data_IF_597243237005
#
_entry.id   IF_597243237005
#
_cell.length_a   1.000
_cell.length_b   1.000
_cell.length_c   1.000
_cell.angle_alpha   90.00
_cell.angle_beta   90.00
_cell.angle_gamma   90.00
#
_symmetry.space_group_name_H-M   'P 1'
#
loop_
_entity.id
_entity.type
_entity.pdbx_description
1 polymer ?
#
# COMPACT_ATOMS: atom_id res chain seq x y z
N UNK A 1 34.89 -16.82 8.66
CA UNK A 1 34.71 -16.27 10.04
C UNK A 1 33.41 -15.34 9.53
N UNK A 2 32.53 -15.57 8.73
CA UNK A 2 31.43 -14.60 7.82
C UNK A 2 30.09 -15.02 7.89
N UNK A 3 30.02 -16.20 8.46
CA UNK A 3 28.68 -16.21 8.11
C UNK A 3 27.52 -15.30 9.60
N UNK A 4 27.91 -14.87 10.73
CA UNK A 4 27.64 -14.76 11.63
C UNK A 4 27.13 -13.18 11.45
N UNK A 5 28.36 -12.35 10.36
CA UNK A 5 27.84 -10.68 9.85
C UNK A 5 26.59 -10.74 9.14
N UNK A 6 26.60 -11.51 7.67
CA UNK A 6 25.54 -12.02 7.18
C UNK A 6 23.92 -11.95 7.59
N UNK A 7 24.14 -12.88 8.31
CA UNK A 7 23.03 -13.17 9.00
C UNK A 7 22.41 -11.95 10.10
N UNK A 8 23.07 -11.27 10.80
CA UNK A 8 22.90 -10.07 11.50
C UNK A 8 22.27 -9.11 10.60
N UNK A 9 22.75 -9.44 9.22
CA UNK A 9 22.29 -7.94 8.13
C UNK A 9 21.20 -8.12 7.60
N UNK A 10 21.13 -9.63 7.54
CA UNK A 10 19.19 -10.29 6.37
C UNK A 10 18.48 -9.92 7.90
N UNK A 11 18.41 -10.25 8.97
CA UNK A 11 17.52 -9.88 10.31
C UNK A 11 17.21 -8.54 9.56
N UNK A 12 18.24 -7.36 9.82
CA UNK A 12 18.50 -5.84 9.84
C UNK A 12 17.50 -5.35 8.40
N UNK A 13 17.59 -6.35 7.25
CA UNK A 13 16.97 -6.23 6.24
C UNK A 13 15.40 -6.48 6.12
N UNK A 14 15.48 -7.93 6.56
CA UNK A 14 14.48 -7.99 7.03
C UNK A 14 13.22 -7.16 7.77
N UNK A 15 13.79 -6.77 8.92
CA UNK A 15 12.89 -6.22 10.13
C UNK A 15 12.31 -4.78 9.24
N UNK A 16 13.42 -3.88 8.49
CA UNK A 16 13.30 -3.17 7.30
C UNK A 16 12.25 -3.55 6.60
N UNK A 17 12.85 -4.16 5.64
CA UNK A 17 11.33 -4.61 4.48
C UNK A 17 10.20 -4.74 5.33
N UNK A 18 9.70 -5.47 6.71
CA UNK A 18 8.74 -5.92 7.10
C UNK A 18 7.86 -4.42 7.74
N UNK A 19 8.70 -3.41 8.06
CA UNK A 19 8.34 -2.07 8.57
C UNK A 19 7.58 -1.03 7.67
N UNK A 20 8.73 -1.19 6.14
CA UNK A 20 8.32 -0.52 4.91
C UNK A 20 6.73 -1.09 4.70
N UNK A 21 6.72 -2.08 4.83
CA UNK A 21 5.39 -2.85 4.36
C UNK A 21 4.14 -2.71 5.06
N UNK A 22 4.87 -2.53 6.63
CA UNK A 22 3.82 -2.21 7.49
C UNK A 22 3.34 -0.82 7.42
N UNK A 23 3.81 -0.24 7.38
CA UNK A 23 4.01 1.47 6.94
C UNK A 23 3.45 1.80 5.75
N UNK A 24 3.48 1.03 4.73
CA UNK A 24 2.47 1.17 3.03
C UNK A 24 1.11 0.68 3.69
N UNK A 25 0.76 -0.31 4.28
CA UNK A 25 -0.42 -0.83 4.66
C UNK A 25 -1.13 0.31 5.58
N UNK A 26 -0.39 1.31 6.07
CA UNK A 26 -1.22 2.32 7.72
C UNK A 26 -1.63 3.45 6.74
N UNK A 27 -0.74 3.39 5.94
CA UNK A 27 -1.23 5.10 4.99
C UNK A 27 -2.47 5.47 4.87
N UNK A 28 -2.94 4.16 4.32
CA UNK A 28 -3.78 4.09 3.20
C UNK A 28 -5.56 5.14 4.31
N UNK A 29 -5.63 3.96 5.20
CA UNK A 29 -6.77 4.28 6.14
C UNK A 29 -6.82 5.65 6.73
N UNK A 30 -5.68 6.05 7.44
CA UNK A 30 -5.00 7.08 7.63
C UNK A 30 -5.85 8.75 6.92
N UNK A 31 -5.26 8.03 5.55
CA UNK A 31 -5.64 9.25 4.50
C UNK A 31 -7.36 9.31 4.19
N UNK A 32 -7.82 8.22 4.00
CA UNK A 32 -9.38 7.80 3.81
C UNK A 32 -10.06 8.72 5.02
N UNK A 33 -9.29 8.47 6.83
CA UNK A 33 -10.37 8.92 7.17
C UNK A 33 -9.94 10.60 7.67
N UNK A 34 -8.74 11.01 6.96
CA UNK A 34 -9.19 12.21 6.88
C UNK A 34 -9.79 13.08 6.23
N UNK A 35 -9.75 12.33 4.71
CA UNK A 35 -10.32 12.98 3.49
C UNK A 35 -12.62 12.50 3.95
N UNK A 36 -12.86 12.17 4.63
CA UNK A 36 -13.77 11.53 5.01
C UNK A 36 -14.31 12.47 5.69
N UNK A 37 -13.37 13.04 7.03
CA UNK A 37 -13.92 13.98 7.46
C UNK A 37 -13.79 15.22 7.32
N UNK A 38 -12.25 15.66 6.78
CA UNK A 38 -12.03 17.02 6.28
C UNK A 38 -11.68 17.37 5.30
N UNK A 39 -12.75 16.34 3.87
CA UNK A 39 -12.25 16.95 2.81
C UNK A 39 -13.21 18.54 2.79
N UNK A 40 -13.11 18.73 1.45
CA UNK A 40 -14.16 20.02 0.86
C UNK A 40 -15.80 19.86 1.10
N UNK A 41 -15.70 17.77 0.95
CA UNK A 41 -17.27 17.51 1.39
C UNK A 41 -17.41 16.34 2.14
N UNK A 42 -16.26 16.89 3.38
CA UNK A 42 -16.37 15.88 4.39
C UNK A 42 -17.78 16.14 6.05
N UNK A 43 -17.63 14.84 6.12
CA UNK A 43 -19.11 14.67 6.81
C UNK A 43 -19.32 15.55 7.92
N UNK A 44 -19.64 16.09 8.44
CA UNK A 44 -20.14 16.64 9.81
C UNK A 44 -19.18 16.14 11.14
N UNK A 45 -18.18 16.33 11.53
CA UNK A 45 -17.33 16.06 12.82
C UNK A 45 -17.99 15.23 13.73
N UNK A 46 -18.95 14.16 13.62
CA UNK A 46 -20.03 13.70 14.84
C UNK A 46 -19.42 12.98 15.47
N UNK A 47 -19.87 12.01 16.31
CA UNK A 47 -19.34 10.84 17.10
C UNK A 47 -19.93 9.44 16.29
N UNK A 48 -21.17 9.78 15.85
CA UNK A 48 -22.21 8.63 15.09
C UNK A 48 -21.16 8.59 13.62
N UNK A 49 -20.86 9.45 12.98
CA UNK A 49 -19.99 9.71 11.42
C UNK A 49 -18.84 8.80 11.98
N UNK A 50 -18.17 9.47 13.07
CA UNK A 50 -16.49 8.92 13.17
C UNK A 50 -16.93 7.44 13.19
N UNK A 51 -17.79 6.86 14.08
CA UNK A 51 -17.91 5.30 14.02
C UNK A 51 -17.94 4.79 13.15
N UNK A 52 -19.04 5.78 12.17
CA UNK A 52 -19.78 4.73 11.07
C UNK A 52 -18.39 4.61 10.13
N UNK A 53 -17.52 5.63 9.40
CA UNK A 53 -16.11 5.39 9.12
C UNK A 53 -15.51 4.60 9.41
N UNK A 54 -14.84 4.43 10.64
CA UNK A 54 -14.20 3.41 11.24
C UNK A 54 -14.71 1.77 11.27
N UNK A 55 -16.12 1.88 11.54
CA UNK A 55 -16.50 0.74 11.23
C UNK A 55 -16.53 0.06 9.87
N UNK A 56 -16.73 1.01 8.65
CA UNK A 56 -16.53 0.93 7.45
C UNK A 56 -15.41 0.13 6.65
N UNK A 57 -14.09 0.93 7.32
CA UNK A 57 -12.76 1.13 7.30
C UNK A 57 -12.54 -0.43 7.75
N UNK A 58 -12.33 -0.57 8.57
CA UNK A 58 -12.75 -2.15 9.58
C UNK A 58 -13.27 -3.31 8.80
N UNK A 59 -14.29 -2.81 8.30
CA UNK A 59 -14.49 -4.28 7.83
C UNK A 59 -14.52 -4.40 6.03
N UNK A 60 -14.42 -3.37 5.61
CA UNK A 60 -13.57 -3.03 4.22
C UNK A 60 -12.15 -3.78 4.39
N UNK A 61 -11.33 -3.33 5.21
CA UNK A 61 -9.85 -4.63 5.53
C UNK A 61 -9.84 -5.36 5.87
N UNK A 62 -11.10 -6.19 6.97
CA UNK A 62 -10.93 -7.09 7.08
C UNK A 62 -12.05 -8.60 5.68
N UNK A 63 -12.97 -8.22 4.85
CA UNK A 63 -12.73 -8.61 3.91
C UNK A 63 -12.25 -8.66 3.06
N UNK A 64 -11.46 -7.35 2.16
CA UNK A 64 -10.40 -6.91 1.48
C UNK A 64 -9.26 -8.24 1.88
N UNK A 65 -8.87 -8.19 2.92
CA UNK A 65 -7.85 -9.35 3.24
C UNK A 65 -8.00 -10.69 3.37
N UNK A 66 -9.09 -10.89 4.20
CA UNK A 66 -9.72 -12.63 4.01
C UNK A 66 -10.04 -12.95 2.98
N UNK A 67 -11.34 -12.10 2.01
CA UNK A 67 -11.75 -12.82 0.77
C UNK A 67 -10.79 -12.45 -0.29
N UNK A 68 -10.48 -11.23 -0.97
CA UNK A 68 -9.23 -10.95 -1.33
C UNK A 68 -8.73 -11.47 -1.67
N UNK A 69 -7.40 -11.47 -0.50
CA UNK A 69 -5.56 -11.49 -0.85
C UNK A 69 -6.19 -12.89 -0.23
N UNK A 70 -6.51 -13.10 1.28
CA UNK A 70 -6.41 -14.69 1.31
C UNK A 70 -6.73 -15.59 0.60
N UNK A 71 -8.19 -15.60 0.35
CA UNK A 71 -8.87 -16.29 -0.39
C UNK A 71 -8.96 -16.58 -1.87
N UNK A 72 -8.80 -15.49 -2.30
CA UNK A 72 -8.44 -15.46 -4.04
C UNK A 72 -6.75 -15.15 -4.41
N UNK A 73 -6.00 -14.24 -3.95
CA UNK A 73 -5.03 -13.81 -4.47
C UNK A 73 -3.64 -14.77 -4.55
N UNK A 74 -4.14 -14.94 -2.58
CA UNK A 74 -2.91 -15.78 -2.48
C UNK A 74 -2.66 -17.57 -2.95
N UNK A 75 -4.01 -17.84 -3.42
CA UNK A 75 -4.30 -19.21 -4.04
C UNK A 75 -4.20 -19.27 -5.31
N UNK A 76 -3.68 -18.04 -5.90
CA UNK A 76 -3.17 -17.82 -7.18
C UNK A 76 -1.59 -17.77 -7.55
N UNK A 77 -0.60 -18.76 -7.03
CA UNK A 77 0.45 -19.09 -6.46
C UNK A 77 0.94 -19.90 -7.61
N UNK A 78 2.17 -19.89 -8.02
CA UNK A 78 2.84 -20.89 -9.07
C UNK A 78 4.64 -21.82 -7.75
N UNK A 79 3.90 -22.69 -7.54
CA UNK A 79 4.83 -22.99 -6.72
C UNK A 79 5.76 -22.54 -5.70
N UNK A 80 4.86 -21.49 -4.91
CA UNK A 80 5.12 -20.55 -3.71
C UNK A 80 5.88 -18.95 -4.03
N UNK A 81 5.48 -19.06 -5.22
CA UNK A 81 5.75 -17.76 -6.33
C UNK A 81 4.67 -17.09 -5.90
N UNK A 82 4.41 -16.20 -5.41
CA UNK A 82 3.31 -15.29 -5.78
C UNK A 82 3.49 -14.00 -6.87
N UNK A 83 2.03 -13.59 -7.34
CA UNK A 83 2.52 -12.20 -8.36
C UNK A 83 2.25 -11.98 -9.23
N UNK A 84 1.73 -11.20 -10.00
CA UNK A 84 1.16 -11.34 -11.47
C UNK A 84 2.63 -11.97 -12.17
N UNK A 85 3.77 -10.79 -11.88
CA UNK A 85 4.83 -11.46 -12.78
C UNK A 85 4.97 -12.74 -12.66
N UNK A 86 4.75 -13.66 -11.57
CA UNK A 86 5.16 -15.10 -11.78
C UNK A 86 4.44 -15.44 -12.48
N UNK A 87 2.45 -15.36 -12.01
CA UNK A 87 1.36 -16.12 -13.20
C UNK A 87 1.91 -15.73 -14.73
N UNK A 88 2.03 -14.81 -14.86
CA UNK A 88 2.36 -14.23 -16.31
C UNK A 88 3.67 -15.13 -16.85
N UNK A 89 4.55 -15.41 -16.62
CA UNK A 89 5.84 -16.55 -17.06
C UNK A 89 5.45 -18.02 -17.10
N UNK A 90 3.94 -18.54 -16.37
CA UNK A 90 3.70 -19.53 -16.57
C UNK A 90 2.75 -20.05 -17.69
N UNK A 91 2.09 -18.85 -18.10
CA UNK A 91 1.03 -18.88 -19.16
C UNK A 91 1.63 -19.61 -20.68
N UNK A 92 0.91 -20.75 -20.83
CA UNK A 92 0.75 -21.92 -21.51
C UNK A 92 -0.51 -21.65 -22.29
N UNK A 93 -0.79 -22.13 -23.71
CA UNK A 93 -1.23 -22.14 -24.53
C UNK A 93 -1.19 -21.09 -26.21
N UNK A 94 -2.32 -21.31 -26.76
CA UNK A 94 -2.54 -20.81 -28.01
C UNK A 94 -1.33 -19.22 -27.99
N UNK A 95 -0.85 -18.76 -28.95
CA UNK A 95 0.02 -17.82 -29.37
C UNK A 95 -1.29 -16.44 -28.79
N UNK A 96 -2.10 -16.54 -29.69
CA UNK A 96 -3.13 -15.37 -29.62
C UNK A 96 -3.59 -15.03 -28.29
N UNK A 97 -3.77 -15.96 -27.32
CA UNK A 97 -4.49 -16.03 -25.60
C UNK A 97 -3.26 -15.80 -24.96
N UNK A 98 -2.31 -16.11 -25.30
CA UNK A 98 -0.35 -15.75 -24.76
C UNK A 98 -0.45 -14.63 -24.70
N UNK A 99 -0.42 -13.59 -25.78
CA UNK A 99 -0.19 -12.33 -26.28
C UNK A 99 -1.36 -11.57 -25.85
N UNK A 100 -2.38 -11.60 -25.30
CA UNK A 100 -3.84 -11.24 -24.29
C UNK A 100 -2.98 -11.33 -22.99
N UNK A 101 -2.95 -12.71 -23.02
CA UNK A 101 -2.48 -12.40 -21.29
C UNK A 101 -0.99 -12.02 -20.78
N UNK A 102 0.08 -11.80 -21.75
CA UNK A 102 0.96 -11.14 -21.66
C UNK A 102 0.85 -9.56 -21.28
N UNK A 103 -0.01 -8.97 -22.21
CA UNK A 103 -0.35 -7.73 -22.39
C UNK A 103 -1.09 -7.38 -21.28
N UNK A 104 -1.75 -7.85 -20.50
CA UNK A 104 -2.85 -7.90 -19.35
C UNK A 104 -1.86 -7.55 -18.00
N UNK A 105 -1.08 -8.91 -18.17
CA UNK A 105 0.44 -8.77 -17.25
C UNK A 105 0.77 -7.51 -17.07
N UNK A 106 1.50 -7.49 -18.43
CA UNK A 106 2.32 -5.81 -18.38
C UNK A 106 1.47 -4.69 -17.59
N UNK A 107 0.08 -4.85 -17.93
CA UNK A 107 -0.59 -3.62 -17.39
C UNK A 107 -0.75 -3.49 -16.39
N UNK A 108 -0.72 -4.68 -16.15
CA UNK A 108 -1.17 -4.97 -13.98
C UNK A 108 0.31 -4.99 -13.57
N UNK A 109 1.48 -4.60 -14.04
CA UNK A 109 2.45 -4.23 -13.60
C UNK A 109 3.29 -3.45 -13.42
N UNK A 110 2.58 -2.39 -14.53
CA UNK A 110 2.97 -1.54 -14.83
C UNK A 110 1.87 -0.24 -13.76
N UNK A 111 1.00 -0.80 -13.35
CA UNK A 111 -0.41 -0.17 -12.88
C UNK A 111 -0.32 -0.68 -10.95
N UNK A 112 0.36 -1.50 -10.62
CA UNK A 112 1.39 -2.49 -9.21
C UNK A 112 2.64 -1.20 -9.34
N UNK A 113 3.37 -0.42 -10.29
CA UNK A 113 4.73 0.25 -10.30
C UNK A 113 4.25 1.37 -10.04
N UNK A 114 3.60 1.41 -10.47
CA UNK A 114 2.57 2.99 -10.04
C UNK A 114 1.99 3.51 -9.06
N UNK A 115 1.26 2.40 -8.42
CA UNK A 115 1.01 2.54 -7.13
C UNK A 115 2.12 2.52 -6.08
N UNK A 116 3.21 1.68 -6.49
CA UNK A 116 4.90 1.71 -5.17
C UNK A 116 5.25 3.10 -5.92
N UNK A 117 5.13 3.87 -6.63
CA UNK A 117 5.54 5.25 -7.09
C UNK A 117 4.88 6.26 -6.22
N UNK A 118 3.48 5.92 -5.78
CA UNK A 118 2.63 6.88 -5.70
C UNK A 118 2.42 6.87 -3.84
N UNK A 119 2.64 5.92 -3.33
CA UNK A 119 2.22 5.89 -1.78
C UNK A 119 3.62 6.40 -1.54
N UNK A 120 4.72 6.66 -1.43
CA UNK A 120 5.86 7.59 -0.91
C UNK A 120 5.67 8.68 -0.65
N UNK A 121 5.02 9.27 -1.88
CA UNK A 121 4.59 10.97 -2.15
C UNK A 121 3.52 11.44 -1.37
N UNK A 122 2.82 10.53 -1.80
CA UNK A 122 1.21 10.68 -0.70
C UNK A 122 1.88 10.74 0.68
N UNK A 123 2.81 9.62 1.08
CA UNK A 123 2.92 9.42 2.67
C UNK A 123 3.57 10.50 3.23
N UNK A 124 4.54 10.81 2.36
CA UNK A 124 5.25 12.41 2.56
C UNK A 124 4.33 13.41 3.17
N UNK A 125 4.17 13.96 1.87
CA UNK A 125 2.61 14.75 1.96
C UNK A 125 2.22 14.66 3.29
N UNK A 126 1.49 13.68 3.37
CA UNK A 126 0.29 13.60 4.43
C UNK A 126 1.50 13.79 5.59
N UNK A 127 2.42 13.33 6.06
CA UNK A 127 3.15 13.37 7.13
C UNK A 127 3.34 15.05 7.55
N UNK A 128 3.85 15.96 6.39
CA UNK A 128 4.10 16.91 6.34
C UNK A 128 3.01 17.79 6.94
N UNK A 129 1.96 17.67 6.05
CA UNK A 129 0.76 18.42 6.65
C UNK A 129 -0.13 18.35 7.77
N UNK A 130 0.66 16.46 8.74
CA UNK A 130 0.08 16.45 9.82
C UNK A 130 0.53 17.23 10.60
N UNK A 131 2.30 17.61 10.42
CA UNK A 131 3.09 18.31 11.34
C UNK A 131 2.31 19.59 11.65
N UNK A 132 1.96 20.20 10.23
CA UNK A 132 1.44 21.91 10.23
C UNK A 132 0.19 21.94 11.20
N UNK A 133 -0.75 20.98 11.56
CA UNK A 133 -1.91 20.78 12.27
C UNK A 133 -0.90 20.50 13.77
N UNK A 134 -0.01 20.11 14.13
CA UNK A 134 0.78 19.61 15.49
C UNK A 134 1.49 21.40 15.77
N UNK A 135 2.11 21.92 14.96
CA UNK A 135 2.96 23.12 15.37
C UNK A 135 2.46 24.07 14.10
N UNK A 136 1.75 25.09 14.39
CA UNK A 136 1.62 26.17 13.30
C UNK A 136 2.83 27.13 12.84
N UNK A 137 3.59 27.00 14.07
CA UNK A 137 5.06 28.06 13.52
C UNK A 137 5.98 26.95 12.52
N UNK A 138 5.41 25.58 12.39
CA UNK A 138 6.68 25.75 11.14
C UNK A 138 6.49 25.59 9.70
N UNK A 139 5.31 26.25 9.69
CA UNK A 139 4.93 27.00 7.97
C UNK A 139 5.47 26.87 6.86
N UNK A 140 7.25 27.57 7.28
CA UNK A 140 7.93 28.10 6.50
C UNK A 140 8.84 27.21 6.11
N UNK A 141 8.86 25.90 6.69
CA UNK A 141 9.78 25.50 6.10
C UNK A 141 9.18 23.57 5.91
N UNK A 142 7.84 23.67 5.98
CA UNK A 142 6.59 23.00 5.34
C UNK A 142 7.57 22.01 3.60
N UNK A 143 7.58 23.41 2.67
CA UNK A 143 7.94 23.01 1.66
C UNK A 143 9.18 22.32 1.16
N UNK A 144 10.40 23.09 2.06
CA UNK A 144 12.05 22.69 1.74
C UNK A 144 11.84 21.33 2.27
N UNK A 145 10.99 20.59 3.13
CA UNK A 145 11.05 19.72 3.43
C UNK A 145 10.57 18.08 2.94
N UNK A 146 9.78 18.44 1.76
CA UNK A 146 8.28 17.68 1.11
C UNK A 146 9.41 17.69 -0.41
N UNK A 147 10.66 17.95 -0.70
CA UNK A 147 10.89 18.11 -2.08
C UNK A 147 11.85 17.14 -1.98
#
# INVERSE_FOLDING_TARGET
>A
MDTSKSSKLAVGLTVGAIGVVFGDIGTSPLYALRESLAGEHGLATTEANVLGVLSLMFWSLVIVISIKYIGIVMRADNDGEGGILALTALLKGPIRTRRTLIVLGLFGTALLYGDGMITPAISVLSAVEGIEIAAPSVHNLVIPITV
#
